data_IF_857458328981
#
_entry.id   IF_857458328981
#
_cell.length_a   1.000
_cell.length_b   1.000
_cell.length_c   1.000
_cell.angle_alpha   90.00
_cell.angle_beta   90.00
_cell.angle_gamma   90.00
#
_symmetry.space_group_name_H-M   'P 1'
#
loop_
_entity.id
_entity.type
_entity.pdbx_description
1 polymer ?
#
# COMPACT_ATOMS: atom_id res chain seq x y z
N UNK A 1 -6.65 16.24 6.40
CA UNK A 1 -7.06 15.32 5.72
C UNK A 1 -5.56 14.43 5.42
N UNK A 2 -4.56 15.18 5.26
CA UNK A 2 -3.00 14.61 5.46
C UNK A 2 -3.20 13.19 6.58
N UNK A 3 -3.26 13.96 8.14
CA UNK A 3 -3.47 13.37 9.01
C UNK A 3 -4.18 11.93 9.03
N UNK A 4 -5.96 12.04 8.06
CA UNK A 4 -6.35 10.95 8.22
C UNK A 4 -5.72 9.89 7.07
N UNK A 5 -5.14 10.40 6.07
CA UNK A 5 -4.58 9.24 5.08
C UNK A 5 -3.04 8.62 6.22
N UNK A 6 -2.48 9.57 6.77
CA UNK A 6 -1.50 9.09 7.70
C UNK A 6 -2.04 7.98 8.30
N UNK A 7 -3.92 8.31 9.12
CA UNK A 7 -3.89 6.99 10.33
C UNK A 7 -4.57 5.45 9.43
N UNK A 8 -4.83 5.97 8.22
CA UNK A 8 -5.32 5.16 7.33
C UNK A 8 -4.24 4.20 6.67
N UNK A 9 -3.44 4.95 6.71
CA UNK A 9 -2.26 3.41 6.05
C UNK A 9 -1.38 3.09 7.72
N UNK A 10 -1.49 3.17 8.88
CA UNK A 10 -1.15 2.63 10.17
C UNK A 10 -2.50 1.95 10.40
N UNK A 11 -3.48 2.09 10.04
CA UNK A 11 -4.68 1.25 10.20
C UNK A 11 -4.63 0.20 9.28
N UNK A 12 -3.98 -0.25 8.25
CA UNK A 12 -3.82 -1.14 7.27
C UNK A 12 -2.70 -1.69 7.76
N UNK A 13 -1.44 -1.22 8.35
CA UNK A 13 -0.23 -1.92 9.44
C UNK A 13 -0.75 -2.52 10.41
N UNK A 14 -1.33 -2.21 11.21
CA UNK A 14 -2.35 -2.64 12.73
C UNK A 14 -3.55 -4.03 12.28
N UNK A 15 -4.11 -3.63 11.15
CA UNK A 15 -5.24 -4.67 10.38
C UNK A 15 -4.16 -6.13 10.34
N UNK A 16 -3.44 -5.61 9.48
CA UNK A 16 -1.89 -7.10 9.41
C UNK A 16 -1.52 -7.24 10.27
N UNK A 17 -0.98 -7.01 11.45
CA UNK A 17 -0.67 -7.49 12.16
C UNK A 17 -2.03 -7.97 13.42
N UNK A 18 -2.67 -7.69 13.26
CA UNK A 18 -3.82 -8.50 13.97
C UNK A 18 -4.10 -9.23 13.19
N UNK A 19 -4.23 -9.58 11.71
CA UNK A 19 -4.41 -10.99 11.03
C UNK A 19 -3.33 -11.92 11.54
N UNK A 20 -2.14 -11.41 11.52
CA UNK A 20 -0.31 -12.15 11.47
C UNK A 20 -1.17 -12.95 12.96
N UNK A 21 -1.29 -12.26 14.34
CA UNK A 21 -1.78 -13.13 15.19
C UNK A 21 -2.80 -14.01 15.11
N UNK A 22 -3.56 -14.22 14.34
CA UNK A 22 -4.51 -14.81 14.31
C UNK A 22 -4.39 -16.34 13.05
N UNK A 23 -2.76 -15.67 12.86
CA UNK A 23 -1.92 -16.89 11.88
C UNK A 23 -2.48 -16.95 10.66
N UNK A 24 -3.42 -16.03 10.22
CA UNK A 24 -3.54 -15.14 8.89
C UNK A 24 -2.76 -14.55 8.00
N UNK A 25 -2.39 -14.64 7.21
CA UNK A 25 -1.49 -14.04 5.93
C UNK A 25 -2.30 -13.49 4.67
N UNK A 26 -2.58 -11.90 5.06
CA UNK A 26 -3.19 -10.93 4.69
C UNK A 26 -2.80 -10.86 3.06
N UNK A 27 -1.63 -10.63 3.20
CA UNK A 27 -0.76 -10.15 1.88
C UNK A 27 -0.38 -11.12 0.85
N UNK A 28 -0.23 -12.43 1.44
CA UNK A 28 -0.33 -13.61 0.53
C UNK A 28 -1.82 -13.83 0.21
N UNK A 29 -2.71 -13.94 0.39
CA UNK A 29 -4.09 -13.86 0.41
C UNK A 29 -4.31 -12.97 -0.61
N UNK A 30 -4.16 -11.98 -0.46
CA UNK A 30 -4.24 -10.86 -1.56
C UNK A 30 -3.72 -10.99 -3.18
N UNK A 31 -2.84 -11.42 -3.19
CA UNK A 31 -1.73 -11.38 -4.24
C UNK A 31 -2.18 -12.97 -4.99
N UNK A 32 -3.13 -13.81 -4.50
CA UNK A 32 -3.62 -15.21 -5.19
C UNK A 32 -4.02 -14.58 -6.51
N UNK A 33 -4.22 -15.28 -7.61
CA UNK A 33 -4.86 -14.73 -9.45
C UNK A 33 -6.28 -14.61 -9.15
N UNK A 34 -7.05 -15.63 -7.92
CA UNK A 34 -7.96 -15.55 -7.67
C UNK A 34 -8.80 -14.31 -6.84
N UNK A 35 -7.70 -13.58 -6.35
CA UNK A 35 -7.83 -12.22 -5.41
C UNK A 35 -8.11 -11.12 -6.32
N UNK A 36 -7.08 -11.32 -8.00
CA UNK A 36 -6.66 -10.31 -8.54
C UNK A 36 -8.18 -8.58 -8.06
N UNK A 37 -8.94 -9.27 -8.37
CA UNK A 37 -9.78 -7.99 -8.71
C UNK A 37 -10.28 -6.82 -7.22
N UNK A 38 -10.04 -7.66 -5.73
CA UNK A 38 -9.48 -7.04 -4.60
C UNK A 38 -8.74 -6.84 -4.80
N UNK A 39 -7.45 -7.09 -4.97
CA UNK A 39 -6.22 -6.51 -4.97
C UNK A 39 -6.62 -5.39 -5.73
N UNK A 40 -6.80 -5.39 -7.07
CA UNK A 40 -7.10 -3.83 -7.86
C UNK A 40 -7.85 -2.73 -7.07
N UNK A 41 -8.89 -3.16 -6.61
CA UNK A 41 -9.91 -2.46 -6.03
C UNK A 41 -9.51 -1.54 -4.95
N UNK A 42 -8.47 -2.48 -4.22
CA UNK A 42 -7.59 -1.66 -3.06
C UNK A 42 -6.40 -1.14 -3.64
N UNK A 43 -5.92 -1.26 -4.24
CA UNK A 43 -5.00 -0.32 -5.16
C UNK A 43 -5.48 1.05 -5.98
N UNK A 44 -6.82 0.72 -6.54
CA UNK A 44 -7.94 1.71 -6.87
C UNK A 44 -8.36 3.02 -5.80
N UNK A 45 -8.89 2.33 -4.70
CA UNK A 45 -8.92 3.18 -3.36
C UNK A 45 -7.81 4.04 -2.98
N UNK A 46 -6.74 3.42 -2.83
CA UNK A 46 -5.46 4.22 -2.63
C UNK A 46 -5.26 5.57 -3.94
N UNK A 47 -5.18 5.09 -4.63
CA UNK A 47 -5.23 6.03 -6.07
C UNK A 47 -5.84 7.13 -5.99
N UNK A 48 -7.25 6.81 -5.72
CA UNK A 48 -8.41 7.68 -5.60
C UNK A 48 -8.23 8.79 -4.01
N UNK A 49 -8.42 8.12 -2.89
CA UNK A 49 -8.10 9.08 -1.95
C UNK A 49 -6.57 9.78 -1.55
N UNK A 50 -5.36 9.24 -2.06
CA UNK A 50 -4.26 9.52 -2.44
C UNK A 50 -4.37 10.88 -3.03
N UNK A 51 -5.04 10.95 -4.27
CA UNK A 51 -5.60 11.57 -5.44
C UNK A 51 -6.35 13.07 -4.91
N UNK A 52 -7.26 12.59 -4.30
CA UNK A 52 -8.17 13.64 -3.19
C UNK A 52 -7.91 14.26 -2.16
N UNK A 53 -6.65 13.73 -1.08
CA UNK A 53 -5.90 14.57 -0.22
C UNK A 53 -4.73 15.09 -0.92
N UNK A 54 -4.52 15.20 -2.33
CA UNK A 54 -3.39 15.60 -2.76
C UNK A 54 -3.96 17.07 -3.29
N UNK A 55 -5.31 16.70 -4.05
CA UNK A 55 -5.53 18.27 -4.71
C UNK A 55 -6.62 19.31 -4.08
N UNK A 56 -6.32 18.40 -2.65
CA UNK A 56 -6.92 19.46 -1.42
C UNK A 56 -5.93 19.99 -0.49
N UNK A 57 -4.66 19.43 -0.38
CA UNK A 57 -3.45 19.43 0.13
C UNK A 57 -3.20 21.28 -0.01
N UNK A 58 -2.92 22.38 0.52
CA UNK A 58 -2.10 23.34 0.10
C UNK A 58 -1.49 24.01 1.45
N UNK A 59 0.18 23.88 1.34
CA UNK A 59 1.26 23.70 -0.16
C UNK A 59 0.97 22.30 -0.51
N UNK A 60 0.76 21.96 -1.74
CA UNK A 60 0.75 20.73 -2.77
C UNK A 60 1.75 20.00 -1.79
N UNK A 61 1.28 18.74 -1.52
CA UNK A 61 1.99 17.60 -0.68
C UNK A 61 2.62 16.66 -1.54
N UNK A 62 4.17 17.09 -1.75
CA UNK A 62 4.53 15.95 -3.53
C UNK A 62 4.55 15.08 -3.19
N UNK A 63 5.13 14.28 -1.48
CA UNK A 63 5.21 13.07 -0.76
C UNK A 63 3.77 12.25 -1.12
N UNK A 64 2.53 12.54 -0.89
CA UNK A 64 1.06 12.16 -1.21
C UNK A 64 1.09 12.17 -2.90
N UNK A 65 1.55 12.71 -3.51
CA UNK A 65 1.80 12.46 -5.26
C UNK A 65 2.59 11.27 -5.27
N UNK A 66 3.58 11.43 -5.45
CA UNK A 66 4.58 9.99 -5.37
C UNK A 66 4.12 8.87 -5.17
N UNK A 67 3.32 8.33 -3.34
CA UNK A 67 2.62 7.40 -2.96
C UNK A 67 1.23 7.24 -4.10
N UNK A 68 0.72 7.97 -4.57
CA UNK A 68 -0.44 8.07 -5.35
C UNK A 68 -0.12 6.84 -6.74
N UNK A 69 1.36 7.93 -7.24
CA UNK A 69 1.80 7.14 -8.49
C UNK A 69 1.95 5.96 -8.06
N UNK A 70 2.96 5.04 -7.39
CA UNK A 70 3.33 3.48 -6.61
C UNK A 70 1.75 2.84 -6.66
N UNK A 71 0.77 3.32 -6.25
CA UNK A 71 -0.60 2.81 -6.33
C UNK A 71 -1.43 3.11 -7.86
N UNK A 72 -0.60 3.85 -8.29
CA UNK A 72 -1.65 3.91 -9.81
C UNK A 72 -0.19 2.90 -10.50
N UNK A 73 0.97 2.63 -10.28
CA UNK A 73 1.75 1.39 -10.80
C UNK A 73 1.05 0.36 -10.75
N UNK A 74 0.82 -0.25 -9.29
CA UNK A 74 -0.12 -1.21 -9.22
C UNK A 74 -1.35 -1.63 -9.55
N UNK A 75 -1.94 -0.33 -9.83
CA UNK A 75 -3.62 -0.30 -11.17
C UNK A 75 -3.16 -1.12 -12.41
N UNK A 76 -2.33 -0.34 -12.46
CA UNK A 76 -1.11 -0.61 -14.18
C UNK A 76 -1.08 -2.21 -14.41
N UNK A 77 0.00 -2.74 -13.33
CA UNK A 77 0.37 -4.39 -13.17
C UNK A 77 -0.55 -4.79 -12.90
N UNK A 78 -1.35 -4.90 -12.68
CA UNK A 78 -2.82 -5.64 -12.70
C UNK A 78 -3.73 -5.78 -13.41
N UNK A 79 -3.84 -4.21 -14.19
CA UNK A 79 -4.86 -4.21 -15.32
C UNK A 79 -4.14 -4.89 -16.56
N UNK A 80 -3.21 -4.49 -16.77
CA UNK A 80 -2.43 -4.67 -18.32
C UNK A 80 -0.91 -6.00 -18.18
N UNK A 81 -0.76 -5.85 -17.19
CA UNK A 81 0.65 -6.97 -16.77
C UNK A 81 0.65 -8.05 -15.88
N UNK A 82 -0.76 -8.63 -15.76
CA UNK A 82 -0.98 -9.23 -14.66
C UNK A 82 -0.08 -10.57 -14.70
N UNK A 83 -0.06 -11.21 -15.64
CA UNK A 83 1.13 -13.00 -16.56
C UNK A 83 2.08 -11.98 -15.37
N UNK A 84 2.62 -11.30 -16.10
CA UNK A 84 4.20 -11.29 -15.43
C UNK A 84 4.14 -10.89 -13.73
N UNK A 85 3.28 -10.25 -13.22
CA UNK A 85 3.35 -10.23 -12.37
C UNK A 85 3.33 -11.50 -10.98
N UNK A 86 2.18 -12.21 -11.77
CA UNK A 86 2.02 -13.54 -10.93
C UNK A 86 3.29 -14.14 -11.00
N UNK A 87 3.67 -14.51 -12.04
CA UNK A 87 5.35 -15.27 -12.52
C UNK A 87 6.07 -14.79 -11.32
N UNK A 88 6.68 -13.84 -11.50
CA UNK A 88 7.44 -13.05 -10.35
C UNK A 88 6.91 -12.85 -8.90
N UNK A 89 5.88 -12.72 -8.47
CA UNK A 89 5.64 -13.68 -7.22
C UNK A 89 5.59 -15.40 -6.77
N UNK A 90 5.48 -15.83 -8.03
CA UNK A 90 6.18 -17.51 -7.55
C UNK A 90 7.43 -17.63 -7.62
N UNK A 91 8.19 -16.87 -8.37
CA UNK A 91 9.53 -16.88 -8.39
C UNK A 91 10.44 -16.23 -7.17
N UNK A 92 9.82 -15.22 -6.41
CA UNK A 92 9.78 -14.55 -5.35
C UNK A 92 9.72 -15.58 -4.34
N UNK A 93 8.65 -16.39 -4.26
CA UNK A 93 8.48 -17.32 -3.14
C UNK A 93 9.27 -18.67 -2.94
N UNK A 94 10.11 -19.05 -4.26
CA UNK A 94 11.17 -19.92 -4.64
C UNK A 94 12.00 -19.64 -3.78
N UNK A 95 12.34 -18.09 -3.63
CA UNK A 95 13.69 -17.32 -3.30
C UNK A 95 13.66 -17.37 -1.89
N UNK A 96 12.48 -16.77 -1.59
CA UNK A 96 11.62 -16.34 0.07
C UNK A 96 10.76 -17.07 0.84
N UNK A 97 11.03 -18.68 1.13
CA UNK A 97 10.17 -19.41 1.58
C UNK A 97 9.35 -19.29 2.97
N UNK A 98 9.91 -17.83 3.29
CA UNK A 98 8.92 -17.38 4.66
C UNK A 98 7.58 -16.99 4.05
N UNK A 99 6.84 -17.42 4.16
CA UNK A 99 5.39 -17.35 3.85
C UNK A 99 4.91 -16.08 4.74
N UNK A 100 5.67 -15.75 5.89
CA UNK A 100 4.91 -14.31 6.45
C UNK A 100 5.77 -13.01 5.55
N UNK A 101 6.57 -13.42 5.37
CA UNK A 101 7.67 -12.27 4.59
C UNK A 101 6.91 -11.16 4.27
N UNK A 102 6.13 -10.97 3.13
CA UNK A 102 5.42 -9.99 2.78
C UNK A 102 4.41 -9.13 3.37
N UNK A 103 3.78 -10.40 4.32
CA UNK A 103 3.08 -9.11 5.53
C UNK A 103 4.16 -8.72 6.09
N UNK A 104 5.14 -8.96 6.61
CA UNK A 104 5.85 -8.48 7.80
C UNK A 104 6.49 -7.40 6.87
N UNK A 105 6.63 -7.37 5.34
CA UNK A 105 7.05 -6.23 5.05
C UNK A 105 5.88 -5.14 4.91
N UNK A 106 4.68 -5.50 4.42
CA UNK A 106 4.00 -4.53 4.63
C UNK A 106 3.34 -4.02 5.24
N UNK A 107 3.28 -4.68 6.72
CA UNK A 107 3.71 -3.42 7.71
C UNK A 107 4.48 -2.55 8.01
N UNK A 108 5.65 -2.98 7.84
CA UNK A 108 6.80 -2.17 7.98
C UNK A 108 6.53 -0.79 6.78
N UNK A 109 6.35 -1.31 5.86
CA UNK A 109 5.98 -0.06 4.93
C UNK A 109 4.70 1.04 5.32
N UNK A 110 3.86 -0.07 5.35
CA UNK A 110 2.67 0.81 5.94
C UNK A 110 2.75 1.64 6.81
N UNK A 111 3.69 1.04 8.33
CA UNK A 111 3.87 2.03 9.46
C UNK A 111 4.60 3.37 9.13
N UNK A 112 5.33 3.11 8.19
CA UNK A 112 6.60 4.06 7.76
C UNK A 112 6.02 5.46 7.12
N UNK A 113 5.13 4.74 6.08
CA UNK A 113 4.65 5.57 4.93
C UNK A 113 3.53 6.55 6.05
N UNK A 114 2.55 5.79 6.39
CA UNK A 114 1.36 6.58 7.75
C UNK A 114 2.47 7.54 8.22
N UNK A 115 3.70 7.29 9.10
CA UNK A 115 4.46 7.90 9.59
C UNK A 115 4.55 9.10 8.78
N UNK A 116 5.40 8.83 7.70
CA UNK A 116 5.61 10.32 6.94
C UNK A 116 4.74 10.87 6.48
N UNK A 117 2.99 10.51 6.15
CA UNK A 117 2.37 11.08 5.65
C UNK A 117 2.04 12.14 6.93
N UNK A 118 1.95 11.36 7.95
CA UNK A 118 1.39 12.34 9.25
C UNK A 118 2.45 13.66 9.57
N UNK A 119 3.49 13.48 8.92
CA UNK A 119 4.91 14.73 9.34
C UNK A 119 5.36 15.22 8.11
N UNK A 120 4.94 14.37 6.95
CA UNK A 120 5.06 15.37 5.64
C UNK A 120 4.56 16.96 5.69
N UNK A 121 3.64 17.40 6.59
CA UNK A 121 3.71 18.86 6.43
C UNK A 121 4.60 19.82 6.76
N UNK A 122 5.56 19.28 7.75
CA UNK A 122 6.26 19.77 8.28
C UNK A 122 8.04 19.35 7.75
N UNK A 123 7.91 18.84 6.91
CA UNK A 123 9.08 18.04 5.71
C UNK A 123 9.02 19.10 4.51
N UNK A 124 7.88 19.21 4.56
CA UNK A 124 7.84 20.01 3.05
C UNK A 124 7.22 21.59 3.57
N UNK A 125 7.77 22.19 4.75
CA UNK A 125 7.59 23.35 4.91
C UNK A 125 5.82 24.19 4.91
N UNK A 126 4.93 23.39 5.11
CA UNK A 126 3.38 23.34 5.50
C UNK A 126 3.85 23.70 6.78
N UNK A 127 3.09 25.01 7.35
CA UNK A 127 2.77 25.85 8.59
C UNK A 127 1.53 24.49 9.09
#
# INVERSE_FOLDING_TARGET
>A
MIAILGYLYFFCSIFIVILLSFNYSFCNWLILPKNKNIYLQFESFFVLINGFVLITSAPFNWIIGILMIFHAYGVYVLLFTSADFYNSIEEFKEVVPQEKFLDLLAVLFYGIIGFIIIYSPFLIGGS
#
